data_IF_539666320225
#
_entry.id   IF_539666320225
#
_cell.length_a   1.000
_cell.length_b   1.000
_cell.length_c   1.000
_cell.angle_alpha   90.00
_cell.angle_beta   90.00
_cell.angle_gamma   90.00
#
_symmetry.space_group_name_H-M   'P 1'
#
loop_
_entity.id
_entity.type
_entity.pdbx_description
1 polymer ?
#
# COMPACT_ATOMS: atom_id res chain seq x y z
N UNK A 1 18.16 3.35 -11.91
CA UNK A 1 16.94 3.23 -12.32
C UNK A 1 16.46 3.79 -10.70
N UNK A 2 15.81 4.73 -10.79
CA UNK A 2 15.35 5.46 -9.45
C UNK A 2 13.81 5.11 -9.09
N UNK A 3 13.28 4.31 -9.24
CA UNK A 3 11.83 4.09 -9.24
C UNK A 3 11.52 2.95 -8.27
N UNK A 4 11.98 2.74 -7.03
CA UNK A 4 11.70 1.37 -6.09
C UNK A 4 9.88 1.41 -6.21
N UNK A 5 9.23 2.19 -6.24
CA UNK A 5 7.94 2.21 -6.63
C UNK A 5 7.34 1.78 -7.85
N UNK A 6 8.07 0.98 -8.62
CA UNK A 6 7.55 0.10 -10.12
C UNK A 6 7.14 -0.55 -10.25
N UNK A 7 8.61 -1.68 -9.24
CA UNK A 7 8.08 -2.90 -9.23
C UNK A 7 7.10 -3.88 -7.84
N UNK A 8 5.83 -2.59 -7.46
CA UNK A 8 4.93 -3.58 -7.34
C UNK A 8 4.25 -4.70 -7.70
N UNK A 9 3.82 -5.79 -6.82
CA UNK A 9 2.86 -5.99 -6.65
C UNK A 9 1.43 -5.68 -7.80
N UNK A 10 0.81 -6.38 -8.69
CA UNK A 10 -0.62 -6.14 -9.72
C UNK A 10 -1.38 -5.02 -9.00
N UNK A 11 -1.64 -3.78 -8.76
CA UNK A 11 -2.03 -2.86 -7.79
C UNK A 11 -3.41 -3.33 -7.50
N UNK A 12 -3.34 -3.99 -6.33
CA UNK A 12 -4.63 -4.59 -5.71
C UNK A 12 -5.65 -3.45 -5.66
N UNK A 13 -5.70 -2.21 -6.08
CA UNK A 13 -7.11 -1.35 -5.88
C UNK A 13 -7.00 -1.32 -7.31
N UNK A 14 -6.54 -1.55 -8.29
CA UNK A 14 -7.00 -1.20 -9.78
C UNK A 14 -7.90 -2.37 -10.20
N UNK A 15 -7.93 -3.96 -9.84
CA UNK A 15 -8.61 -4.62 -10.17
C UNK A 15 -10.53 -4.91 -9.59
N UNK A 16 -10.71 -5.10 -8.63
CA UNK A 16 -11.95 -4.97 -8.06
C UNK A 16 -13.35 -3.85 -8.70
N UNK A 17 -12.53 -3.01 -9.13
CA UNK A 17 -13.59 -1.69 -9.78
C UNK A 17 -14.37 -1.69 -10.99
N UNK A 18 -13.02 -2.08 -12.35
CA UNK A 18 -13.72 -3.05 -13.74
C UNK A 18 -14.17 -4.35 -13.35
N UNK A 19 -13.72 -4.89 -12.69
CA UNK A 19 -14.23 -6.21 -12.38
C UNK A 19 -15.50 -6.27 -11.66
N UNK A 20 -15.84 -5.80 -10.73
CA UNK A 20 -17.21 -5.11 -10.67
C UNK A 20 -17.94 -4.79 -11.65
N UNK A 21 -17.82 -3.58 -12.54
CA UNK A 21 -18.52 -3.12 -13.83
C UNK A 21 -18.68 -4.34 -14.82
N UNK A 22 -17.56 -4.89 -15.06
CA UNK A 22 -17.54 -5.73 -16.16
C UNK A 22 -18.46 -7.09 -16.00
N UNK A 23 -18.73 -7.11 -14.65
CA UNK A 23 -19.74 -8.14 -14.22
C UNK A 23 -21.36 -7.98 -14.72
N UNK A 24 -21.08 -6.79 -14.29
CA UNK A 24 -22.91 -5.39 -14.33
C UNK A 24 -22.96 -5.36 -16.15
N UNK A 25 -22.30 -5.14 -16.59
CA UNK A 25 -22.10 -4.51 -18.11
C UNK A 25 -21.60 -6.23 -18.88
N UNK A 26 -22.00 -6.93 -18.56
CA UNK A 26 -21.77 -8.74 -19.50
C UNK A 26 -20.35 -8.47 -20.17
N UNK A 27 -19.54 -7.83 -19.98
CA UNK A 27 -18.14 -7.65 -20.27
C UNK A 27 -17.08 -8.76 -20.36
N UNK A 28 -16.49 -8.81 -21.98
CA UNK A 28 -15.94 -10.24 -22.18
C UNK A 28 -14.46 -9.91 -21.31
N UNK A 29 -14.22 -11.30 -20.73
CA UNK A 29 -12.66 -11.51 -20.52
C UNK A 29 -11.69 -10.66 -21.27
N UNK A 30 -11.70 -10.68 -22.04
CA UNK A 30 -10.28 -9.81 -22.74
C UNK A 30 -11.04 -8.52 -22.99
N UNK A 31 -11.75 -7.78 -22.82
CA UNK A 31 -12.38 -6.44 -22.31
C UNK A 31 -11.83 -6.43 -20.93
N UNK A 32 -12.15 -6.72 -19.91
CA UNK A 32 -11.64 -6.80 -18.66
C UNK A 32 -10.18 -6.76 -18.42
N UNK A 33 -9.59 -7.81 -19.16
CA UNK A 33 -7.92 -7.59 -19.26
C UNK A 33 -7.35 -6.86 -20.38
N UNK A 34 -8.07 -6.06 -21.09
CA UNK A 34 -7.42 -5.16 -21.80
C UNK A 34 -8.19 -4.08 -20.74
N UNK A 35 -8.96 -3.41 -20.11
CA UNK A 35 -9.41 -2.48 -19.27
C UNK A 35 -8.14 -2.69 -18.11
N UNK A 36 -7.76 -3.75 -17.66
CA UNK A 36 -6.94 -4.07 -16.51
C UNK A 36 -5.54 -3.39 -16.53
N UNK A 37 -5.19 -4.19 -17.72
CA UNK A 37 -4.00 -3.58 -18.69
C UNK A 37 -4.16 -1.56 -18.12
N UNK A 38 -4.41 -1.37 -18.68
CA UNK A 38 -4.57 0.06 -19.20
C UNK A 38 -4.49 0.88 -17.97
N UNK A 39 -5.83 0.73 -16.98
CA UNK A 39 -6.06 0.96 -15.49
C UNK A 39 -4.74 0.72 -14.99
N UNK A 40 -3.78 -0.01 -14.99
CA UNK A 40 -2.42 -0.68 -14.43
C UNK A 40 -1.50 0.56 -14.68
N UNK A 41 -1.33 0.55 -16.26
CA UNK A 41 -0.39 1.36 -16.73
C UNK A 41 -0.96 2.94 -16.81
N UNK A 42 -1.71 3.45 -16.27
CA UNK A 42 -2.31 4.63 -15.76
C UNK A 42 -2.25 4.63 -14.40
N UNK A 43 -2.28 4.42 -13.11
CA UNK A 43 -1.98 3.87 -11.76
C UNK A 43 -0.21 4.10 -11.64
N UNK A 44 0.19 3.53 -12.52
CA UNK A 44 1.69 3.54 -12.54
C UNK A 44 2.34 4.77 -12.76
N UNK A 45 1.56 5.24 -14.37
CA UNK A 45 2.13 6.55 -14.51
C UNK A 45 1.97 7.80 -13.26
N UNK A 46 0.54 7.45 -12.51
CA UNK A 46 0.70 8.94 -11.62
C UNK A 46 0.99 8.57 -10.46
N UNK A 47 1.52 7.31 -10.00
CA UNK A 47 2.75 7.36 -9.34
C UNK A 47 4.15 8.02 -9.63
N UNK A 48 4.47 7.63 -10.75
CA UNK A 48 5.96 8.32 -11.43
C UNK A 48 5.74 9.56 -11.52
N UNK A 49 4.61 10.41 -11.95
CA UNK A 49 4.47 12.21 -11.61
C UNK A 49 4.02 12.50 -10.31
N UNK A 50 3.88 11.69 -9.34
CA UNK A 50 4.11 12.04 -7.86
C UNK A 50 5.46 12.20 -7.13
N UNK A 51 5.95 12.41 -6.65
CA UNK A 51 6.91 12.29 -5.15
C UNK A 51 7.40 10.71 -4.98
N UNK A 52 8.04 10.40 -4.76
CA UNK A 52 8.30 8.94 -4.10
C UNK A 52 8.26 8.62 -3.24
N UNK A 53 7.03 7.99 -2.36
CA UNK A 53 7.06 7.55 -1.15
C UNK A 53 8.33 7.33 -0.30
N UNK A 54 9.41 6.63 -0.75
CA UNK A 54 10.96 5.77 -0.35
C UNK A 54 11.78 6.09 -1.30
N UNK A 55 12.61 7.18 -0.83
CA UNK A 55 13.99 7.92 -1.53
C UNK A 55 15.20 7.36 -0.93
N UNK A 56 16.48 6.74 -1.50
CA UNK A 56 17.62 6.72 -0.88
C UNK A 56 18.41 8.20 -1.17
N UNK A 57 18.61 8.63 0.35
CA UNK A 57 19.60 9.67 0.37
C UNK A 57 21.32 9.12 1.00
N UNK A 58 21.97 9.62 0.03
CA UNK A 58 23.53 9.40 0.51
C UNK A 58 23.90 10.79 1.01
N UNK A 59 24.16 10.76 1.97
CA UNK A 59 25.04 11.70 2.95
C UNK A 59 26.77 10.99 3.06
N UNK A 60 27.53 11.36 2.52
CA UNK A 60 29.08 11.03 2.61
C UNK A 60 29.03 9.61 1.89
N UNK A 61 29.17 8.75 2.77
CA UNK A 61 29.82 6.76 2.26
C UNK A 61 28.62 6.49 3.21
N UNK A 62 27.31 7.31 3.58
CA UNK A 62 25.82 5.96 4.05
C UNK A 62 24.96 6.51 3.31
N UNK A 63 24.11 5.53 3.31
CA UNK A 63 22.95 5.74 2.37
C UNK A 63 22.18 5.23 3.12
N UNK A 64 20.86 6.08 3.22
CA UNK A 64 19.80 6.08 4.15
C UNK A 64 18.26 5.84 3.29
N UNK A 65 17.46 5.07 3.77
CA UNK A 65 16.07 5.11 3.46
C UNK A 65 15.44 6.15 3.97
N UNK A 66 14.89 7.04 3.21
CA UNK A 66 13.67 8.40 3.47
C UNK A 66 12.60 7.95 3.45
N UNK A 67 11.59 8.05 4.13
CA UNK A 67 10.39 7.81 3.73
C UNK A 67 8.95 9.18 4.05
N UNK A 68 8.62 9.11 2.96
CA UNK A 68 7.20 10.65 2.66
C UNK A 68 7.12 10.66 4.21
N UNK A 69 6.84 11.92 4.69
CA UNK A 69 6.12 12.57 5.86
C UNK A 69 4.65 11.53 6.20
N UNK A 70 4.17 12.19 4.80
CA UNK A 70 2.40 11.41 4.70
C UNK A 70 2.45 10.95 3.54
N UNK A 71 1.66 9.33 3.51
CA UNK A 71 2.09 8.62 2.04
C UNK A 71 0.58 7.85 2.78
N UNK A 72 -0.25 7.91 1.01
CA UNK A 72 -1.36 6.65 1.09
C UNK A 72 -1.29 5.65 -0.13
N UNK A 73 -2.03 4.76 -0.79
CA UNK A 73 -2.39 4.15 -1.97
C UNK A 73 -3.68 4.69 -2.37
N UNK A 74 -3.71 5.88 -2.36
CA UNK A 74 -5.48 6.32 -2.77
C UNK A 74 -4.99 7.22 -4.43
N UNK A 75 -3.92 7.04 -4.51
CA UNK A 75 -3.50 7.56 -6.14
C UNK A 75 -3.95 6.37 -6.77
N UNK A 76 -4.06 4.95 -6.26
CA UNK A 76 -3.86 4.32 -7.41
C UNK A 76 -5.99 4.14 -7.92
N UNK A 77 -6.71 5.13 -6.93
CA UNK A 77 -8.17 5.38 -7.79
C UNK A 77 -8.51 5.61 -8.91
N UNK A 78 -7.46 6.60 -9.37
CA UNK A 78 -7.63 6.89 -11.10
C UNK A 78 -7.22 5.34 -11.74
N UNK A 79 -6.37 4.56 -11.25
CA UNK A 79 -6.43 3.63 -12.68
C UNK A 79 -7.42 2.93 -12.45
N UNK A 80 -8.15 2.32 -11.17
CA UNK A 80 -9.19 1.65 -11.33
C UNK A 80 -10.23 2.52 -12.09
N UNK A 81 -10.49 3.69 -12.08
CA UNK A 81 -11.28 4.64 -12.54
C UNK A 81 -11.43 4.45 -14.16
N UNK A 82 -10.34 4.44 -14.90
CA UNK A 82 -9.26 4.54 -15.97
C UNK A 82 -9.90 3.39 -16.81
N UNK A 83 -9.92 1.90 -15.92
CA UNK A 83 -10.57 0.86 -16.15
C UNK A 83 -11.70 0.56 -16.02
N UNK A 84 -12.41 0.95 -15.12
CA UNK A 84 -14.15 1.20 -15.03
C UNK A 84 -14.56 2.08 -15.95
N UNK A 85 -13.77 3.07 -16.30
CA UNK A 85 -14.71 3.86 -17.07
C UNK A 85 -14.34 3.45 -19.22
N UNK A 86 -13.22 2.20 -19.18
CA UNK A 86 -12.94 1.43 -20.09
C UNK A 86 -14.05 0.09 -20.32
N UNK A 87 -14.43 0.11 -19.57
CA UNK A 87 -15.89 -1.20 -19.28
C UNK A 87 -17.02 -0.51 -19.90
N UNK A 88 -17.12 0.49 -19.14
CA UNK A 88 -18.59 0.69 -19.40
C UNK A 88 -18.16 1.87 -21.00
N UNK A 89 -17.68 2.51 -21.44
CA UNK A 89 -17.31 2.82 -22.99
C UNK A 89 -17.65 4.33 -22.79
N UNK A 90 -17.36 4.89 -21.52
CA UNK A 90 -17.30 6.04 -21.36
C UNK A 90 -16.31 6.84 -22.57
N UNK A 91 -16.83 7.65 -22.85
CA UNK A 91 -15.90 9.51 -23.88
C UNK A 91 -15.05 10.15 -22.98
N UNK A 92 -13.91 10.42 -23.72
CA UNK A 92 -13.01 11.56 -22.75
C UNK A 92 -13.15 12.18 -21.96
N UNK A 93 -14.69 13.44 -22.35
CA UNK A 93 -14.87 13.96 -21.42
C UNK A 93 -15.91 13.23 -20.01
N UNK A 94 -16.39 12.55 -20.25
CA UNK A 94 -17.07 11.70 -19.06
C UNK A 94 -15.68 11.09 -18.27
N UNK A 95 -14.51 10.84 -19.31
CA UNK A 95 -13.82 9.96 -18.42
C UNK A 95 -12.89 10.95 -17.70
N UNK A 96 -12.33 12.11 -17.84
CA UNK A 96 -12.15 13.37 -17.15
C UNK A 96 -13.40 13.71 -16.07
N UNK A 97 -14.31 13.57 -15.88
CA UNK A 97 -15.21 14.17 -14.70
C UNK A 97 -15.12 12.79 -14.16
N UNK A 98 -14.95 11.98 -14.59
CA UNK A 98 -14.79 10.47 -13.53
C UNK A 98 -13.38 10.45 -12.55
N UNK A 99 -12.64 10.89 -13.63
CA UNK A 99 -10.36 11.20 -12.55
C UNK A 99 -10.93 12.42 -11.33
N UNK A 100 -12.02 13.67 -12.30
CA UNK A 100 -11.97 14.33 -11.09
C UNK A 100 -12.78 13.70 -9.69
N UNK A 101 -13.78 13.41 -9.94
CA UNK A 101 -14.82 13.15 -9.06
C UNK A 101 -14.06 11.83 -8.21
N UNK A 102 -12.86 10.95 -8.87
CA UNK A 102 -12.19 10.27 -7.93
C UNK A 102 -10.95 10.66 -7.60
N UNK A 103 -10.50 12.04 -7.67
CA UNK A 103 -9.88 12.71 -7.34
C UNK A 103 -9.66 13.59 -5.67
N UNK A 104 -11.10 14.20 -6.11
CA UNK A 104 -12.01 14.46 -4.85
C UNK A 104 -12.56 13.70 -3.51
N UNK A 105 -12.89 12.71 -3.67
CA UNK A 105 -13.31 11.48 -3.13
C UNK A 105 -12.52 10.90 -2.46
N UNK A 106 -11.39 10.81 -3.35
CA UNK A 106 -10.16 10.23 -2.32
C UNK A 106 -9.65 9.87 -1.12
N UNK A 107 -9.49 8.73 -0.20
CA UNK A 107 -8.74 8.91 0.89
C UNK A 107 -7.32 9.49 1.59
N UNK A 108 -7.54 10.36 2.34
CA UNK A 108 -5.97 10.91 2.90
C UNK A 108 -5.33 10.04 2.80
N UNK A 109 -3.61 10.45 3.05
CA UNK A 109 -2.35 9.42 3.44
C UNK A 109 -2.47 9.07 4.84
N UNK A 110 -3.01 8.06 5.21
CA UNK A 110 -3.24 7.41 6.71
C UNK A 110 -2.21 6.32 6.78
N UNK A 111 -1.41 6.35 5.98
CA UNK A 111 -0.72 4.74 5.83
C UNK A 111 0.64 5.08 7.21
N UNK A 112 1.19 6.20 7.51
CA UNK A 112 2.83 6.80 8.12
C UNK A 112 1.95 6.85 9.52
N UNK A 113 0.11 6.97 9.93
CA UNK A 113 -0.36 6.87 11.45
C UNK A 113 -0.90 5.38 11.91
N UNK A 114 -1.00 4.63 10.65
CA UNK A 114 -1.05 3.01 10.73
C UNK A 114 0.33 2.44 11.20
N UNK A 115 1.44 3.05 10.33
CA UNK A 115 2.96 2.43 10.43
C UNK A 115 3.47 2.58 12.22
N UNK A 116 2.92 3.94 12.77
CA UNK A 116 3.14 4.34 13.86
C UNK A 116 2.72 3.59 14.88
N UNK A 117 1.42 3.15 14.85
CA UNK A 117 0.85 2.65 15.68
C UNK A 117 0.92 1.21 16.39
N UNK A 118 1.00 1.10 17.63
CA UNK A 118 0.87 0.04 18.32
C UNK A 118 0.35 -0.17 19.85
N UNK A 119 -0.40 -1.90 19.28
CA UNK A 119 -0.42 -2.95 18.49
C UNK A 119 -0.70 -2.36 17.07
N UNK A 120 -0.40 -3.17 15.80
CA UNK A 120 -1.20 -2.55 14.75
C UNK A 120 -2.64 -2.65 14.20
N UNK A 121 -3.26 -1.80 13.83
CA UNK A 121 -4.72 -1.92 13.35
C UNK A 121 -4.72 -3.01 12.24
N UNK A 122 -5.76 -3.13 11.69
CA UNK A 122 -6.63 -3.71 10.79
C UNK A 122 -6.96 -3.11 9.79
N UNK A 123 -7.02 -1.56 10.30
CA UNK A 123 -7.50 -0.63 9.42
C UNK A 123 -6.84 -0.65 7.79
N UNK A 124 -5.16 -1.05 7.61
CA UNK A 124 -4.39 -0.63 6.35
C UNK A 124 -5.31 -1.83 5.39
N UNK A 125 -5.90 -2.96 5.64
CA UNK A 125 -6.18 -4.21 5.03
C UNK A 125 -7.90 -3.57 4.37
N UNK A 126 -8.57 -2.78 5.09
CA UNK A 126 -9.51 -1.88 4.64
C UNK A 126 -9.74 -0.86 3.21
N UNK A 127 -7.99 -0.57 3.84
CA UNK A 127 -8.36 0.84 2.83
C UNK A 127 -8.22 0.70 1.46
N UNK A 128 -7.81 -0.63 0.69
CA UNK A 128 -8.16 -1.30 -0.77
C UNK A 128 -9.43 -1.02 -1.11
N UNK A 129 -10.12 -1.65 -0.07
CA UNK A 129 -11.41 -1.57 -0.73
C UNK A 129 -12.47 -0.51 -0.72
N UNK A 130 -12.09 0.49 0.23
CA UNK A 130 -12.52 1.98 -0.05
C UNK A 130 -12.20 3.04 -1.53
N UNK A 131 -11.03 2.94 -1.66
CA UNK A 131 -10.53 3.18 -2.97
C UNK A 131 -11.23 2.42 -4.02
N UNK A 132 -11.57 0.95 -4.10
CA UNK A 132 -12.30 0.53 -5.46
C UNK A 132 -13.22 0.84 -5.28
N UNK A 133 -14.05 0.81 -4.45
CA UNK A 133 -15.46 1.17 -4.39
C UNK A 133 -15.63 2.61 -4.06
N UNK A 134 -14.64 3.82 -4.15
CA UNK A 134 -14.57 5.20 -4.58
C UNK A 134 -14.50 5.07 -6.03
N UNK A 135 -13.48 4.28 -6.71
CA UNK A 135 -13.34 4.09 -8.13
C UNK A 135 -14.41 3.83 -9.25
N UNK A 136 -15.37 2.94 -8.15
CA UNK A 136 -16.66 2.11 -9.03
C UNK A 136 -18.00 3.52 -8.87
N UNK A 137 -18.08 4.20 -7.67
CA UNK A 137 -18.64 5.36 -7.43
C UNK A 137 -18.12 6.59 -8.97
N UNK A 138 -17.29 7.00 -8.65
CA UNK A 138 -16.82 8.24 -9.31
C UNK A 138 -17.08 8.13 -11.01
N UNK A 139 -17.14 6.46 -11.52
CA UNK A 139 -17.39 6.43 -12.98
C UNK A 139 -18.60 6.09 -13.06
N UNK A 140 -19.61 5.77 -12.07
CA UNK A 140 -21.05 5.37 -12.19
C UNK A 140 -21.54 7.17 -12.26
N UNK A 141 -21.21 7.96 -11.28
CA UNK A 141 -21.49 9.18 -11.04
C UNK A 141 -21.07 9.93 -12.50
N UNK A 142 -20.20 10.04 -12.94
CA UNK A 142 -19.62 10.53 -14.41
C UNK A 142 -20.54 9.88 -15.69
N UNK A 143 -21.05 8.62 -16.11
CA UNK A 143 -21.78 8.03 -16.25
C UNK A 143 -23.09 8.29 -16.68
N UNK A 144 -23.54 8.75 -15.33
CA UNK A 144 -25.00 9.40 -15.23
C UNK A 144 -24.88 11.18 -15.28
N UNK A 145 -24.20 11.50 -15.44
CA UNK A 145 -23.38 12.77 -15.90
C UNK A 145 -23.44 13.56 -14.41
N UNK A 146 -22.76 13.20 -13.59
CA UNK A 146 -22.15 14.10 -12.61
C UNK A 146 -20.90 14.65 -13.09
N UNK A 147 -20.47 16.40 -12.58
CA UNK A 147 -19.43 17.29 -13.69
C UNK A 147 -18.44 16.57 -12.67
N UNK A 148 -17.03 16.13 -12.26
CA UNK A 148 -16.07 16.76 -11.82
C UNK A 148 -15.07 17.64 -12.12
N UNK A 149 -14.11 17.76 -11.39
CA UNK A 149 -12.85 18.97 -12.25
C UNK A 149 -11.96 18.65 -12.54
N UNK A 150 -11.97 18.53 -14.36
CA UNK A 150 -11.25 18.22 -15.33
C UNK A 150 -9.95 18.49 -14.66
N UNK A 151 -9.53 19.53 -14.15
CA UNK A 151 -7.94 19.84 -13.97
C UNK A 151 -7.87 19.36 -12.75
N UNK A 152 -8.04 18.37 -12.02
CA UNK A 152 -7.61 17.87 -10.91
C UNK A 152 -6.32 17.97 -10.50
N UNK A 153 -5.12 17.66 -11.36
CA UNK A 153 -4.07 17.14 -11.02
C UNK A 153 -3.07 18.82 -11.49
N UNK A 154 -3.75 19.66 -11.57
CA UNK A 154 -3.29 21.07 -12.20
C UNK A 154 -2.89 21.98 -10.93
N UNK A 155 -2.25 23.19 -11.29
CA UNK A 155 -2.18 24.24 -10.31
C UNK A 155 -2.17 24.14 -9.23
N UNK A 156 -2.03 25.19 -8.22
CA UNK A 156 -1.31 25.45 -6.44
C UNK A 156 -2.03 24.43 -5.68
N UNK A 157 -3.17 23.72 -5.78
CA UNK A 157 -4.39 23.28 -5.06
C UNK A 157 -4.05 21.60 -5.77
N UNK A 158 -3.61 21.33 -6.71
CA UNK A 158 -3.97 20.24 -7.89
C UNK A 158 -3.49 18.56 -6.68
N UNK A 159 -3.78 17.57 -7.22
CA UNK A 159 -4.31 16.51 -6.40
C UNK A 159 -2.87 16.15 -5.43
N UNK A 160 -2.11 16.50 -6.07
CA UNK A 160 -0.28 15.93 -5.44
C UNK A 160 -0.58 17.15 -4.04
N UNK A 161 -1.33 18.18 -4.08
CA UNK A 161 -1.03 18.86 -3.08
C UNK A 161 -1.47 18.18 -1.79
N UNK A 162 -3.21 17.94 -1.85
CA UNK A 162 -3.63 17.48 -0.88
C UNK A 162 -3.22 16.14 -0.58
N UNK A 163 -3.41 15.56 -1.57
CA UNK A 163 -2.30 13.71 -1.03
C UNK A 163 -1.21 14.16 -0.27
N UNK A 164 -0.54 15.28 0.01
CA UNK A 164 0.95 15.30 0.58
C UNK A 164 1.81 14.90 -0.45
N UNK A 165 1.68 14.79 -1.55
CA UNK A 165 3.04 14.80 -2.60
C UNK A 165 3.79 16.20 -2.25
N UNK A 166 5.31 15.29 -2.51
CA UNK A 166 6.22 17.05 -2.14
C UNK A 166 6.12 17.82 -3.75
N UNK A 167 5.86 17.03 -4.36
CA UNK A 167 5.77 17.54 -5.86
C UNK A 167 5.13 16.95 -7.57
N UNK A 168 4.56 17.86 -8.25
CA UNK A 168 3.95 16.69 -9.47
C UNK A 168 4.85 17.01 -10.60
N UNK A 169 5.03 16.00 -11.13
CA UNK A 169 6.07 15.86 -12.52
C UNK A 169 5.05 15.34 -13.90
N UNK A 170 4.03 15.87 -14.65
CA UNK A 170 3.12 15.81 -15.43
C UNK A 170 4.09 14.77 -16.75
N UNK A 171 5.05 15.14 -16.95
CA UNK A 171 5.97 14.88 -17.88
C UNK A 171 6.53 13.64 -17.50
N UNK A 172 6.88 13.24 -16.25
CA UNK A 172 7.22 11.59 -15.86
C UNK A 172 6.02 11.06 -16.07
N UNK A 173 4.59 11.37 -15.75
CA UNK A 173 3.59 10.72 -15.74
C UNK A 173 2.88 10.10 -17.09
N UNK A 174 2.87 11.31 -17.96
CA UNK A 174 3.14 10.97 -19.17
C UNK A 174 4.25 10.43 -20.40
N UNK A 175 5.44 10.35 -19.45
CA UNK A 175 6.22 9.28 -20.52
C UNK A 175 6.10 8.53 -21.29
N UNK A 176 6.18 7.86 -22.44
CA UNK A 176 6.18 6.36 -22.93
C UNK A 176 4.51 6.31 -23.29
N UNK A 177 3.59 7.35 -22.90
CA UNK A 177 2.09 6.84 -22.87
C UNK A 177 1.75 5.94 -24.43
N UNK A 178 1.14 5.19 -24.15
CA UNK A 178 0.72 3.59 -25.58
C UNK A 178 1.96 3.46 -26.03
N UNK A 179 3.29 3.73 -26.15
CA UNK A 179 4.50 2.93 -26.23
C UNK A 179 5.47 1.36 -25.17
N UNK A 180 4.79 1.90 -23.77
CA UNK A 180 5.67 1.70 -22.72
C UNK A 180 4.37 0.78 -22.09
N UNK A 181 4.33 -0.21 -21.64
CA UNK A 181 3.08 -0.63 -20.86
C UNK A 181 3.94 -1.31 -19.26
N UNK A 182 3.58 -0.87 -18.35
CA UNK A 182 3.78 -1.20 -16.72
C UNK A 182 3.62 -2.70 -16.49
N UNK A 183 2.88 -3.57 -17.00
CA UNK A 183 2.38 -4.39 -16.55
C UNK A 183 3.40 -5.72 -16.22
N UNK A 184 4.26 -5.36 -17.50
CA UNK A 184 5.29 -6.65 -17.61
C UNK A 184 6.28 -6.14 -16.45
N UNK A 185 5.88 -5.23 -15.97
CA UNK A 185 7.19 -4.74 -14.60
C UNK A 185 6.67 -5.10 -13.20
N UNK A 186 5.86 -6.10 -12.92
CA UNK A 186 5.00 -6.28 -11.68
C UNK A 186 5.75 -7.77 -11.51
N UNK A 187 6.22 -7.87 -10.09
CA UNK A 187 6.70 -8.47 -9.32
C UNK A 187 5.71 -9.67 -8.20
N UNK A 188 5.47 -10.78 -8.40
CA UNK A 188 4.96 -11.47 -7.36
C UNK A 188 5.22 -11.63 -6.20
N UNK A 189 4.86 -11.04 -4.82
CA UNK A 189 5.46 -11.59 -3.54
C UNK A 189 5.65 -12.64 -3.08
N UNK A 190 6.83 -13.14 -2.49
CA UNK A 190 7.15 -14.68 -2.35
C UNK A 190 6.95 -15.12 -0.88
N UNK A 191 6.36 -13.87 -0.08
CA UNK A 191 5.65 -13.82 0.87
C UNK A 191 4.66 -13.03 1.50
N UNK A 192 3.94 -13.29 2.21
CA UNK A 192 2.76 -12.65 3.09
C UNK A 192 3.58 -11.74 3.89
N UNK A 193 4.54 -10.36 3.45
CA UNK A 193 4.70 -9.83 4.33
C UNK A 193 5.58 -8.49 3.50
N UNK A 194 5.89 -7.57 4.57
CA UNK A 194 6.54 -6.36 4.15
C UNK A 194 7.34 -6.68 3.34
N UNK A 195 7.60 -5.97 1.83
CA UNK A 195 8.49 -6.42 0.64
C UNK A 195 10.18 -5.94 1.60
N UNK A 196 10.15 -4.88 2.70
CA UNK A 196 11.15 -5.01 3.08
C UNK A 196 11.85 -5.83 4.08
N UNK A 197 11.22 -6.86 4.39
CA UNK A 197 11.35 -7.79 4.96
C UNK A 197 12.31 -9.13 4.22
N UNK A 198 11.82 -8.63 2.93
CA UNK A 198 11.85 -9.96 1.83
C UNK A 198 13.51 -10.61 1.58
N UNK A 199 14.06 -9.15 1.42
CA UNK A 199 15.67 -9.73 1.82
C UNK A 199 16.24 -10.33 2.89
N UNK A 200 15.72 -10.54 3.96
CA UNK A 200 16.26 -10.90 5.15
C UNK A 200 15.53 -12.34 5.15
N UNK A 201 14.67 -12.49 4.59
CA UNK A 201 13.93 -14.08 4.17
C UNK A 201 14.82 -14.80 2.81
N UNK A 202 14.94 -14.14 2.11
CA UNK A 202 15.58 -14.77 1.42
C UNK A 202 17.23 -15.42 1.67
N UNK A 203 17.95 -14.29 2.56
CA UNK A 203 18.71 -14.87 3.10
C UNK A 203 18.92 -16.28 3.55
N UNK A 204 17.98 -15.81 4.47
CA UNK A 204 17.70 -17.56 5.54
C UNK A 204 17.19 -18.82 5.02
N UNK A 205 16.85 -19.30 3.57
CA UNK A 205 16.42 -20.09 2.71
C UNK A 205 16.81 -19.82 1.52
N UNK A 206 18.01 -20.26 1.31
CA UNK A 206 18.79 -20.24 -0.43
C UNK A 206 18.73 -21.59 -0.69
N UNK A 207 17.82 -22.66 -0.43
CA UNK A 207 17.18 -23.86 -0.78
C UNK A 207 15.77 -24.37 -1.09
N UNK A 208 14.79 -23.10 -0.42
CA UNK A 208 13.65 -23.30 -0.48
C UNK A 208 12.78 -24.78 0.39
N UNK A 209 13.21 -24.74 1.38
CA UNK A 209 12.95 -25.36 2.35
C UNK A 209 13.34 -24.59 3.66
N UNK A 210 11.78 -24.23 4.42
CA UNK A 210 11.32 -23.51 5.22
C UNK A 210 11.49 -23.58 6.79
N UNK A 211 13.32 -23.67 7.26
CA UNK A 211 13.36 -23.30 8.35
C UNK A 211 13.03 -22.27 9.83
N UNK A 212 13.03 -23.01 10.78
CA UNK A 212 12.40 -22.38 11.53
C UNK A 212 13.38 -21.20 11.86
N UNK A 213 12.91 -20.04 11.74
CA UNK A 213 14.13 -18.91 11.92
C UNK A 213 13.63 -18.56 13.58
N UNK A 214 14.85 -18.75 14.15
CA UNK A 214 14.70 -18.51 15.81
C UNK A 214 15.18 -17.05 15.94
N UNK A 215 14.74 -16.08 16.12
CA UNK A 215 15.53 -15.00 16.28
C UNK A 215 16.79 -15.19 17.48
N UNK A 216 18.04 -14.64 17.00
CA UNK A 216 19.27 -14.54 17.53
C UNK A 216 18.84 -13.65 18.48
N UNK A 217 18.56 -13.17 19.99
CA UNK A 217 19.05 -12.71 20.85
C UNK A 217 19.88 -12.07 20.40
N UNK A 218 21.30 -12.39 20.16
CA UNK A 218 22.45 -12.25 20.06
C UNK A 218 23.16 -12.22 18.82
N UNK A 219 23.14 -10.54 18.26
CA UNK A 219 23.73 -10.27 17.52
C UNK A 219 23.69 -8.75 17.39
N UNK A 220 24.56 -8.24 18.13
CA UNK A 220 25.22 -7.33 18.09
C UNK A 220 25.53 -6.82 16.72
N UNK A 221 24.86 -6.19 15.71
CA UNK A 221 25.52 -5.79 14.39
C UNK A 221 24.78 -4.54 14.77
N UNK A 222 25.85 -3.10 14.75
CA UNK A 222 25.71 -2.14 15.13
C UNK A 222 26.13 -0.95 13.97
N UNK A 223 25.01 -0.38 13.13
CA UNK A 223 25.44 0.49 12.02
C UNK A 223 25.12 1.86 13.05
N UNK A 224 26.01 2.49 12.39
CA UNK A 224 26.46 4.36 13.11
C UNK A 224 25.15 4.77 12.64
N UNK A 225 24.71 5.45 14.17
CA UNK A 225 23.87 6.62 14.50
C UNK A 225 22.73 7.05 13.25
N UNK A 226 21.35 6.52 13.31
CA UNK A 226 20.05 6.72 13.41
C UNK A 226 19.41 5.47 13.73
N UNK A 227 19.05 5.62 14.53
CA UNK A 227 18.58 4.55 15.46
C UNK A 227 17.29 4.56 15.14
N UNK A 228 16.20 3.92 14.49
CA UNK A 228 15.06 3.17 14.07
C UNK A 228 15.15 1.73 14.64
N UNK A 229 15.20 0.97 16.26
CA UNK A 229 15.45 -0.54 16.39
C UNK A 229 14.40 -1.22 15.79
N UNK A 230 14.23 -1.70 14.75
CA UNK A 230 13.21 -2.60 14.64
C UNK A 230 13.76 -3.64 14.96
N UNK A 231 13.64 -4.28 16.22
CA UNK A 231 13.66 -5.64 17.10
C UNK A 231 12.30 -6.39 16.31
N UNK A 232 12.58 -7.56 16.04
CA UNK A 232 11.53 -8.71 15.81
C UNK A 232 11.14 -9.29 16.77
N UNK A 233 10.70 -8.84 17.73
CA UNK A 233 10.62 -10.53 18.93
C UNK A 233 9.23 -11.35 18.40
N UNK A 234 9.60 -12.88 18.03
CA UNK A 234 8.92 -13.72 18.09
C UNK A 234 8.42 -13.97 19.71
N UNK A 235 7.53 -13.73 20.26
CA UNK A 235 6.70 -14.24 21.48
C UNK A 235 5.97 -15.22 21.02
N UNK A 236 6.08 -16.57 21.11
CA UNK A 236 5.69 -17.59 21.60
C UNK A 236 4.64 -18.62 20.45
N UNK A 237 5.32 -20.08 19.89
CA UNK A 237 4.62 -20.65 19.12
C UNK A 237 4.19 -21.49 19.66
N UNK A 238 2.15 -21.48 19.77
CA UNK A 238 0.98 -22.31 20.27
C UNK A 238 1.37 -23.21 19.28
N UNK A 239 1.27 -24.87 19.57
CA UNK A 239 1.41 -25.87 19.16
C UNK A 239 -0.02 -26.43 18.90
N UNK A 240 -0.67 -26.63 18.42
CA UNK A 240 -1.66 -27.10 18.42
C UNK A 240 -2.88 -27.42 17.22
N UNK A 241 -2.64 -28.44 16.55
CA UNK A 241 -4.18 -29.24 15.39
C UNK A 241 -3.32 -28.35 14.20
N UNK A 242 -1.97 -27.89 13.61
CA UNK A 242 -2.20 -27.56 12.07
C UNK A 242 -2.23 -26.11 12.12
N UNK A 243 -1.60 -25.31 13.20
CA UNK A 243 -1.65 -24.20 12.83
C UNK A 243 -0.86 -22.76 13.22
N UNK A 244 -0.25 -22.47 12.57
CA UNK A 244 0.77 -21.15 12.89
C UNK A 244 0.41 -19.86 13.14
N UNK A 245 0.51 -19.30 14.25
CA UNK A 245 0.08 -18.09 13.92
C UNK A 245 1.28 -17.32 14.47
N UNK A 246 1.24 -16.27 13.38
CA UNK A 246 2.53 -15.17 13.76
C UNK A 246 2.16 -13.58 14.62
N UNK A 247 2.36 -13.17 15.56
CA UNK A 247 2.46 -12.19 16.34
C UNK A 247 3.77 -11.38 15.79
N UNK A 248 3.58 -10.12 15.28
CA UNK A 248 4.56 -9.37 14.67
C UNK A 248 4.88 -8.24 16.18
N UNK A 249 5.49 -8.45 17.23
CA UNK A 249 5.34 -7.03 18.21
C UNK A 249 6.43 -6.07 17.55
N UNK A 250 5.75 -5.02 17.25
CA UNK A 250 7.14 -3.54 16.51
C UNK A 250 7.01 -2.90 18.11
N UNK A 251 8.83 -2.66 18.88
CA UNK A 251 9.42 -2.47 19.59
C UNK A 251 9.75 -1.03 19.49
N UNK A 252 8.94 0.30 19.35
CA UNK A 252 10.19 1.61 19.69
C UNK A 252 10.76 1.56 20.79
N UNK A 253 11.91 1.60 20.67
CA UNK A 253 12.36 1.76 21.80
C UNK A 253 12.61 3.58 21.99
N UNK A 254 11.72 4.41 22.78
CA UNK A 254 12.51 5.43 23.45
C UNK A 254 13.17 5.49 24.97
N UNK A 255 13.99 5.75 24.84
CA UNK A 255 14.74 5.99 26.32
C UNK A 255 13.81 5.26 27.48
N UNK A 256 14.52 3.77 28.02
CA UNK A 256 13.73 3.36 29.53
C UNK A 256 14.96 3.79 30.23
N UNK A 257 14.34 4.72 31.24
CA UNK A 257 15.07 4.53 32.35
C UNK A 257 14.30 3.64 33.33
N UNK A 258 15.22 2.47 33.80
CA UNK A 258 15.04 1.64 35.11
C UNK A 258 14.29 2.38 36.19
N UNK A 259 13.07 1.35 36.22
CA UNK A 259 12.08 1.31 37.17
C UNK A 259 12.31 -0.26 37.32
N UNK A 260 12.89 -0.94 38.98
CA UNK A 260 12.43 -2.02 39.48
C UNK A 260 11.49 -2.30 39.97
N UNK A 261 10.79 -3.22 39.70
CA UNK A 261 9.29 -3.80 40.21
C UNK A 261 9.40 -4.04 41.93
N UNK A 262 8.35 -3.08 42.47
CA UNK A 262 7.94 -3.46 44.13
C UNK A 262 6.31 -3.20 43.38
N UNK A 263 5.56 -4.55 44.29
CA UNK A 263 4.37 -4.56 44.25
C UNK A 263 2.84 -4.41 44.47
N UNK A 264 1.88 -4.91 44.47
CA UNK A 264 0.57 -4.51 43.65
C UNK A 264 -0.43 -3.40 44.98
N UNK A 265 -1.22 -3.01 43.77
CA UNK A 265 -2.17 -1.99 44.74
C UNK A 265 -3.17 -1.70 43.40
N UNK A 266 -3.90 -2.07 42.87
CA UNK A 266 -5.33 -1.66 42.60
C UNK A 266 -5.50 -0.28 41.91
N UNK A 267 -6.11 -0.69 40.47
CA UNK A 267 -7.31 -0.06 39.85
C UNK A 267 -7.60 0.03 38.43
N UNK A 268 -8.28 -0.79 37.80
CA UNK A 268 -9.35 -0.63 37.24
C UNK A 268 -8.93 -1.38 35.49
N UNK A 269 -9.50 -2.26 35.01
CA UNK A 269 -9.60 -2.24 33.74
C UNK A 269 -8.93 -3.04 32.42
N UNK A 270 -8.95 -3.96 32.08
CA UNK A 270 -9.83 -4.63 31.48
C UNK A 270 -9.03 -6.18 31.39
N UNK A 271 -10.71 -6.72 31.45
CA UNK A 271 -10.51 -8.28 31.65
C UNK A 271 -10.19 -8.54 29.77
N UNK A 272 -9.61 -9.58 29.66
CA UNK A 272 -9.55 -10.00 27.95
C UNK A 272 -10.59 -10.87 27.47
N UNK A 273 -11.60 -10.30 26.40
CA UNK A 273 -12.28 -10.48 26.31
C UNK A 273 -12.39 -11.55 25.02
N UNK A 274 -11.94 -13.17 25.15
CA UNK A 274 -12.06 -14.06 24.94
C UNK A 274 -12.13 -14.66 23.50
N UNK A 275 -10.86 -14.76 22.77
CA UNK A 275 -11.17 -15.81 22.10
C UNK A 275 -12.07 -15.38 20.75
N UNK A 276 -11.55 -14.51 19.77
CA UNK A 276 -12.66 -15.07 18.27
C UNK A 276 -11.72 -15.85 16.98
N UNK A 277 -11.96 -17.46 17.34
CA UNK A 277 -11.22 -17.49 15.92
C UNK A 277 -11.60 -17.41 14.40
N UNK A 278 -11.02 -17.03 13.91
CA UNK A 278 -11.52 -16.92 12.35
C UNK A 278 -10.66 -17.97 11.59
N UNK A 279 -11.13 -19.25 11.17
CA UNK A 279 -11.06 -20.31 10.71
C UNK A 279 -11.35 -20.22 9.27
N UNK A 280 -10.11 -19.33 8.22
CA UNK A 280 -10.08 -19.71 6.74
C UNK A 280 -9.94 -21.48 6.54
N UNK A 281 -10.87 -21.75 6.61
CA UNK A 281 -10.52 -23.05 5.53
C UNK A 281 -9.98 -22.94 4.08
N UNK A 282 -8.86 -23.75 3.68
CA UNK A 282 -8.10 -23.75 2.18
C UNK A 282 -8.77 -25.14 1.97
#
# INVERSE_FOLDING_TARGET
IPCFTLRCTLRLYVLPAPLALAESAGASGKELLLAIVLGHDIAVRIACGLAPMQTVVKEGNTETLKIAPVFGQSQFIFGGVAAASKILGLNSEKTCHALGIAGHTCSVGTMMKWAETAPSAMTKYGSGGWVSMGGVLATLMAEAGYIGDTTVFEGDYGFWRFFASESWDPAAAMKGIGKTWFIGDTDYKPYPGCRLCHSVLDQDNPGGQFRHIQCLSDASITPPAYHHHLIFELSSIAQGAGKYAFTLKLFLTGNTQSLTPSSPGNHNNCTPISNSFIALHI
#
